data_IF_480967514948
#
_entry.id   IF_480967514948
#
_cell.length_a   1.000
_cell.length_b   1.000
_cell.length_c   1.000
_cell.angle_alpha   90.00
_cell.angle_beta   90.00
_cell.angle_gamma   90.00
#
_symmetry.space_group_name_H-M   'P 1'
#
loop_
_entity.id
_entity.type
_entity.pdbx_description
1 polymer ?
#
# COMPACT_ATOMS: atom_id res chain seq x y z
N UNK A 1 8.62 -5.38 2.06
CA UNK A 1 7.40 -4.91 2.18
C UNK A 1 6.73 -3.94 0.67
N UNK A 2 7.63 -3.69 -0.05
CA UNK A 2 6.94 -2.78 -1.21
C UNK A 2 6.65 -3.92 -1.73
N UNK A 3 6.97 -5.34 -2.22
CA UNK A 3 6.29 -6.20 -3.12
C UNK A 3 5.18 -6.25 -2.79
N UNK A 4 4.95 -6.71 -0.94
CA UNK A 4 4.27 -6.99 -0.64
C UNK A 4 2.35 -6.08 -0.70
N UNK A 5 2.81 -4.92 -0.47
CA UNK A 5 2.20 -4.16 -0.85
C UNK A 5 1.64 -3.61 -2.31
N UNK A 6 2.64 -3.81 -3.25
CA UNK A 6 1.84 -4.18 -4.54
C UNK A 6 1.28 -5.27 -4.88
N UNK A 7 1.70 -6.43 -4.22
CA UNK A 7 0.45 -7.62 -4.34
C UNK A 7 -0.79 -7.34 -3.80
N UNK A 8 -0.88 -7.22 -3.21
CA UNK A 8 -2.32 -6.52 -2.33
C UNK A 8 -3.29 -5.75 -3.45
N UNK A 9 -2.38 -4.82 -3.69
CA UNK A 9 -3.16 -3.75 -4.74
C UNK A 9 -3.18 -4.38 -5.82
N UNK A 10 -2.97 -4.80 -6.66
CA UNK A 10 -2.53 -6.18 -7.74
C UNK A 10 -3.88 -6.58 -7.74
N UNK A 11 -3.98 -6.92 -6.67
CA UNK A 11 -4.96 -8.34 -5.84
C UNK A 11 -6.51 -7.71 -6.26
N UNK A 12 -6.48 -6.67 -5.22
CA UNK A 12 -7.71 -5.75 -5.17
C UNK A 12 -8.16 -5.58 -6.22
N UNK A 13 -7.15 -4.47 -7.26
CA UNK A 13 -7.77 -4.57 -8.42
C UNK A 13 -7.94 -4.80 -9.74
N UNK A 14 -7.92 -6.47 -9.26
CA UNK A 14 -7.79 -7.56 -10.37
C UNK A 14 -6.67 -6.91 -11.67
N UNK A 15 -5.32 -6.65 -11.32
CA UNK A 15 -4.30 -6.34 -12.32
C UNK A 15 -3.20 -7.08 -12.09
N UNK A 16 -2.51 -6.92 -13.04
CA UNK A 16 -0.81 -7.56 -13.08
C UNK A 16 -0.07 -6.76 -12.17
N UNK A 17 0.83 -7.10 -11.31
CA UNK A 17 2.19 -6.35 -10.21
C UNK A 17 2.86 -5.83 -11.52
N UNK A 18 3.21 -6.49 -12.66
CA UNK A 18 4.10 -5.52 -13.30
C UNK A 18 3.11 -4.19 -14.13
N UNK A 19 2.03 -3.85 -13.72
CA UNK A 19 1.18 -2.40 -14.07
C UNK A 19 1.85 -1.71 -12.78
N UNK A 20 2.52 -1.60 -11.64
CA UNK A 20 3.10 -1.26 -10.49
C UNK A 20 4.44 -0.50 -10.36
N UNK A 21 4.52 0.32 -10.00
CA UNK A 21 6.08 0.58 -9.66
C UNK A 21 5.93 0.80 -8.16
N UNK A 22 7.45 0.99 -7.03
CA UNK A 22 7.29 1.67 -5.91
C UNK A 22 7.28 3.37 -5.83
N UNK A 23 7.61 3.59 -6.97
CA UNK A 23 7.71 4.84 -6.66
C UNK A 23 6.18 5.73 -7.18
N UNK A 24 5.27 5.04 -7.90
CA UNK A 24 4.24 5.84 -8.27
C UNK A 24 3.12 5.74 -7.10
N UNK A 25 2.69 6.95 -7.32
CA UNK A 25 1.59 6.98 -6.08
C UNK A 25 0.17 6.43 -6.11
N UNK A 26 -0.16 5.93 -4.95
CA UNK A 26 -1.61 5.48 -4.75
C UNK A 26 -2.46 6.03 -5.83
N UNK A 27 -2.48 7.84 -6.04
CA UNK A 27 -3.29 8.37 -6.82
C UNK A 27 -3.57 7.85 -7.72
N UNK A 28 -1.94 7.48 -8.46
CA UNK A 28 -2.10 7.58 -10.10
C UNK A 28 -2.32 6.25 -10.53
N UNK A 29 -2.63 4.90 -9.31
CA UNK A 29 -3.02 3.79 -9.60
C UNK A 29 -4.25 3.97 -9.35
N UNK A 30 -5.20 5.02 -9.24
CA UNK A 30 -6.35 4.79 -9.34
C UNK A 30 -7.10 5.09 -8.19
N UNK A 31 -6.37 4.84 -6.77
CA UNK A 31 -6.81 4.17 -5.65
C UNK A 31 -7.34 5.85 -4.53
N UNK A 32 -8.68 5.72 -3.95
CA UNK A 32 -9.37 7.04 -3.71
C UNK A 32 -9.17 6.71 -2.20
N UNK A 33 -9.51 7.25 -1.22
CA UNK A 33 -9.28 7.39 0.03
C UNK A 33 -10.25 5.84 0.92
N UNK A 34 -11.07 5.40 0.02
CA UNK A 34 -11.44 4.14 0.38
C UNK A 34 -11.19 2.35 0.28
N UNK A 35 -10.31 2.71 -0.82
CA UNK A 35 -9.22 2.22 -1.21
C UNK A 35 -8.02 2.15 -1.00
N UNK A 36 -7.94 2.89 -0.14
CA UNK A 36 -6.58 3.33 0.71
C UNK A 36 -6.83 2.78 1.91
N UNK A 37 -8.14 2.76 3.01
CA UNK A 37 -8.40 2.53 3.88
C UNK A 37 -8.51 0.95 4.05
N UNK A 38 -8.74 0.24 2.76
CA UNK A 38 -9.31 -1.31 2.94
C UNK A 38 -8.11 -1.76 2.50
N UNK A 39 -7.18 -1.10 1.79
CA UNK A 39 -5.23 -1.68 1.38
C UNK A 39 -4.73 -1.64 3.00
N UNK A 40 -4.74 -0.93 3.59
CA UNK A 40 -4.22 -0.41 5.08
C UNK A 40 -4.70 -1.60 5.94
N UNK A 41 -6.09 -1.89 5.58
CA UNK A 41 -6.58 -3.21 6.45
C UNK A 41 -6.40 -4.55 6.57
N UNK A 42 -5.85 -4.34 4.94
CA UNK A 42 -5.68 -5.76 4.45
C UNK A 42 -3.72 -5.79 5.16
N UNK A 43 -2.94 -4.75 5.05
CA UNK A 43 -1.74 -5.13 5.50
C UNK A 43 -1.89 -5.03 7.27
N UNK A 44 -2.35 -4.05 7.77
CA UNK A 44 -2.79 -4.75 9.51
C UNK A 44 -2.77 -6.02 9.92
N UNK A 45 -3.97 -6.76 8.84
CA UNK A 45 -4.24 -8.34 8.95
C UNK A 45 -2.87 -8.95 9.06
N UNK A 46 -2.31 -8.63 8.03
CA UNK A 46 -0.92 -9.64 7.35
C UNK A 46 0.07 -9.31 7.91
N UNK A 47 0.52 -8.02 8.73
CA UNK A 47 1.40 -8.01 10.03
C UNK A 47 1.29 -8.06 11.12
N UNK A 48 0.03 -8.17 11.60
CA UNK A 48 -0.42 -8.00 13.23
C UNK A 48 -0.19 -6.94 13.38
N UNK A 49 -0.15 -5.61 12.48
CA UNK A 49 0.36 -4.41 13.53
C UNK A 49 -0.99 -3.29 12.94
N UNK A 50 -1.02 -1.73 14.20
CA UNK A 50 -1.93 -1.23 13.44
C UNK A 50 -0.57 -0.20 12.28
N UNK A 51 -1.58 0.25 11.70
CA UNK A 51 -0.70 1.59 10.81
C UNK A 51 -1.40 2.49 10.51
N UNK A 52 -0.66 3.87 10.64
CA UNK A 52 -1.52 4.98 10.71
C UNK A 52 -1.97 5.48 9.20
N UNK A 53 -2.89 5.69 8.53
CA UNK A 53 -2.65 6.48 7.12
C UNK A 53 -2.30 8.12 7.32
N UNK A 54 -1.14 8.14 6.18
CA UNK A 54 -0.64 9.23 6.86
C UNK A 54 -0.40 10.11 4.91
N UNK A 55 -0.79 11.34 4.39
CA UNK A 55 -0.93 11.86 3.30
C UNK A 55 0.42 11.13 2.87
N UNK A 56 1.81 11.62 3.82
CA UNK A 56 3.48 11.71 3.17
C UNK A 56 3.72 9.90 2.51
N UNK A 57 3.28 8.95 3.02
CA UNK A 57 3.08 7.66 2.75
C UNK A 57 2.30 7.34 1.76
N UNK A 58 2.32 8.21 0.30
CA UNK A 58 2.06 8.36 -0.89
C UNK A 58 1.97 7.15 -1.85
N UNK A 59 3.71 6.39 -1.83
CA UNK A 59 3.88 5.75 -2.41
C UNK A 59 4.14 4.27 -1.72
N UNK A 60 4.17 2.94 -2.53
CA UNK A 60 4.52 1.66 -1.71
C UNK A 60 5.74 1.70 -1.35
N UNK A 61 7.11 2.31 -2.07
CA UNK A 61 8.45 2.72 -1.23
C UNK A 61 7.99 3.43 0.11
N UNK A 62 7.49 4.44 0.04
CA UNK A 62 7.20 5.58 1.55
C UNK A 62 6.51 4.81 2.42
N UNK A 63 5.70 3.82 1.75
CA UNK A 63 4.51 2.99 2.75
C UNK A 63 5.16 2.24 3.42
N UNK A 64 6.23 1.63 2.68
CA UNK A 64 7.21 0.35 3.17
C UNK A 64 7.84 0.43 4.61
N UNK A 65 8.72 1.74 3.69
CA UNK A 65 9.67 2.71 4.94
C UNK A 65 9.24 3.03 6.01
N UNK A 66 7.83 3.74 6.31
CA UNK A 66 7.18 3.92 7.25
C UNK A 66 6.75 2.62 7.88
N UNK A 67 6.53 1.56 7.29
CA UNK A 67 6.35 0.12 8.34
C UNK A 67 7.11 -0.17 9.24
N UNK A 68 8.77 -0.56 8.13
CA UNK A 68 9.96 -0.36 8.47
C UNK A 68 10.15 -0.16 9.98
N UNK A 69 10.08 1.51 9.63
CA UNK A 69 10.38 2.32 10.82
C UNK A 69 9.75 1.90 11.98
N UNK A 70 8.48 1.73 12.07
CA UNK A 70 7.62 1.58 13.21
C UNK A 70 7.21 0.05 13.68
N UNK A 71 8.29 -0.77 13.26
CA UNK A 71 8.20 -2.56 13.26
C UNK A 71 8.84 -2.56 14.52
#
# INVERSE_FOLDING_TARGET
MEQKIIEIIAEYQDRDESEYTPDQTFSDMGLDSLDMAELILQLEDHLGTEIDINPKHNTPRRLAEYIAENS
#
